data_IF_964909175056
#
_entry.id   IF_964909175056
#
_cell.length_a   1.000
_cell.length_b   1.000
_cell.length_c   1.000
_cell.angle_alpha   90.00
_cell.angle_beta   90.00
_cell.angle_gamma   90.00
#
_symmetry.space_group_name_H-M   'P 1'
#
loop_
_entity.id
_entity.type
_entity.pdbx_description
1 polymer ?
#
# COMPACT_ATOMS: atom_id res chain seq x y z
N UNK A 1 15.06 18.67 -35.48
CA UNK A 1 14.96 17.88 -34.01
C UNK A 1 13.19 18.19 -33.83
N UNK A 2 12.47 17.47 -34.36
CA UNK A 2 11.13 17.63 -34.06
C UNK A 2 10.78 17.47 -32.35
N UNK A 3 10.11 18.51 -31.95
CA UNK A 3 9.67 17.71 -30.77
C UNK A 3 8.33 17.53 -30.75
N UNK A 4 7.80 16.31 -30.94
CA UNK A 4 7.03 15.33 -30.73
C UNK A 4 5.91 16.18 -29.47
N UNK A 5 5.57 17.09 -29.91
CA UNK A 5 4.05 17.70 -28.99
C UNK A 5 3.53 16.89 -28.93
N UNK A 6 3.11 15.83 -27.71
CA UNK A 6 1.80 14.89 -27.64
C UNK A 6 0.77 15.99 -26.94
N UNK A 7 -0.09 16.64 -28.07
CA UNK A 7 -1.27 17.14 -27.07
C UNK A 7 -2.39 16.01 -26.85
N UNK A 8 -2.27 16.44 -25.46
CA UNK A 8 -4.01 15.54 -24.69
C UNK A 8 -4.57 16.77 -25.41
N UNK A 9 -5.77 15.52 -25.84
CA UNK A 9 -6.59 16.92 -26.24
C UNK A 9 -8.11 16.84 -25.73
N UNK A 10 -8.29 16.30 -24.23
CA UNK A 10 -9.14 16.51 -23.51
C UNK A 10 -9.00 15.08 -22.05
N UNK A 11 -8.95 15.81 -21.40
CA UNK A 11 -9.14 14.88 -19.80
C UNK A 11 -11.02 14.25 -19.58
N UNK A 12 -11.27 12.72 -19.21
CA UNK A 12 -12.58 12.93 -19.06
C UNK A 12 -13.38 12.44 -18.12
N UNK A 13 -12.05 11.53 -17.11
CA UNK A 13 -12.55 11.25 -15.67
C UNK A 13 -11.15 10.69 -14.95
N UNK A 14 -11.44 11.14 -13.78
CA UNK A 14 -10.21 11.22 -12.80
C UNK A 14 -11.00 10.05 -11.68
N UNK A 15 -10.28 9.05 -11.40
CA UNK A 15 -10.55 8.32 -10.49
C UNK A 15 -9.44 7.71 -9.43
N UNK A 16 -9.40 7.04 -8.59
CA UNK A 16 -8.33 6.14 -7.60
C UNK A 16 -8.54 4.55 -7.28
N UNK A 17 -7.94 3.75 -7.17
CA UNK A 17 -7.25 3.11 -7.21
C UNK A 17 -6.61 2.78 -5.38
N UNK A 18 -7.37 2.46 -4.53
CA UNK A 18 -7.58 2.16 -2.76
C UNK A 18 -6.15 1.11 -2.82
N UNK A 19 -6.55 0.09 -3.07
CA UNK A 19 -5.43 -0.96 -3.19
C UNK A 19 -3.81 -0.99 -3.45
N UNK A 20 -3.93 0.29 -4.29
CA UNK A 20 -2.61 0.32 -5.69
C UNK A 20 -2.35 1.94 -5.18
N UNK A 21 -2.81 2.40 -4.39
CA UNK A 21 -2.69 3.74 -3.89
C UNK A 21 -2.43 4.69 -5.12
N UNK A 22 -3.38 4.49 -6.28
CA UNK A 22 -2.64 5.05 -7.41
C UNK A 22 -3.86 6.13 -8.01
N UNK A 23 -4.19 7.54 -8.55
CA UNK A 23 -4.46 7.75 -9.01
C UNK A 23 -4.78 7.57 -10.79
N UNK A 24 -5.88 7.52 -10.98
CA UNK A 24 -5.92 7.11 -12.85
C UNK A 24 -6.94 8.37 -13.29
N UNK A 25 -6.38 8.18 -14.72
CA UNK A 25 -7.03 9.64 -15.30
C UNK A 25 -6.86 9.03 -16.85
N UNK A 26 -8.42 9.01 -17.35
CA UNK A 26 -8.44 8.49 -18.73
C UNK A 26 -8.96 9.95 -19.36
N UNK A 27 -8.50 10.00 -20.60
CA UNK A 27 -8.29 11.10 -21.13
C UNK A 27 -8.25 10.60 -23.10
N UNK A 28 -8.12 11.38 -23.78
CA UNK A 28 -8.25 11.08 -25.63
C UNK A 28 -6.82 12.08 -25.96
N UNK A 29 -6.27 10.92 -26.57
CA UNK A 29 -5.02 11.61 -27.20
C UNK A 29 -5.50 10.96 -28.99
N UNK A 30 -5.10 12.38 -29.68
CA UNK A 30 -5.06 12.18 -31.44
C UNK A 30 -3.57 11.46 -31.80
N UNK A 31 -4.30 10.65 -32.27
CA UNK A 31 -2.49 9.83 -32.95
C UNK A 31 -2.04 10.43 -34.41
N UNK A 32 -0.95 10.42 -34.45
CA UNK A 32 -0.40 10.91 -36.13
C UNK A 32 -1.12 10.86 -37.45
N UNK A 33 -2.29 9.43 -37.57
CA UNK A 33 -2.96 9.94 -38.42
C UNK A 33 -4.65 10.37 -38.02
N UNK A 34 -4.42 11.58 -37.19
CA UNK A 34 -6.06 12.02 -36.95
C UNK A 34 -6.82 11.00 -35.99
N UNK A 35 -6.79 9.94 -35.67
CA UNK A 35 -7.51 9.04 -34.76
C UNK A 35 -8.23 9.47 -33.67
N UNK A 36 -8.42 9.40 -32.59
CA UNK A 36 -8.86 9.98 -31.11
C UNK A 36 -8.82 8.35 -30.73
N UNK A 37 -8.18 8.41 -29.68
CA UNK A 37 -7.32 7.03 -28.64
C UNK A 37 -7.80 7.19 -27.48
N UNK A 38 -8.34 6.75 -26.79
CA UNK A 38 -8.77 6.41 -25.21
C UNK A 38 -7.58 5.90 -24.51
N UNK A 39 -7.03 6.55 -23.72
CA UNK A 39 -6.01 6.29 -23.15
C UNK A 39 -6.55 6.52 -21.35
N UNK A 40 -5.27 5.81 -20.77
CA UNK A 40 -5.52 5.41 -19.01
C UNK A 40 -4.01 5.93 -18.79
N UNK A 41 -3.80 6.87 -17.77
CA UNK A 41 -2.75 7.14 -16.83
C UNK A 41 -3.06 6.42 -15.18
N UNK A 42 -2.16 6.10 -14.92
CA UNK A 42 -2.13 5.97 -13.43
C UNK A 42 -0.61 5.96 -13.09
N UNK A 43 -0.92 7.05 -12.07
CA UNK A 43 0.30 7.42 -10.76
C UNK A 43 0.02 6.99 -9.27
N UNK A 44 0.98 6.41 -9.15
CA UNK A 44 1.38 5.20 -8.19
C UNK A 44 2.05 6.64 -6.85
N UNK A 45 1.11 6.61 -6.02
CA UNK A 45 1.41 7.61 -4.90
C UNK A 45 1.90 6.97 -3.30
N UNK A 46 2.20 5.67 -3.43
CA UNK A 46 2.34 5.05 -2.34
C UNK A 46 3.80 5.58 -2.02
N UNK A 47 4.59 5.11 -2.69
CA UNK A 47 6.40 5.46 -2.50
C UNK A 47 6.34 6.94 -1.32
N UNK A 48 5.14 8.19 -2.10
CA UNK A 48 5.20 9.34 -1.98
C UNK A 48 4.79 9.31 -0.49
N UNK A 49 3.47 8.63 -0.02
CA UNK A 49 2.86 8.95 1.58
C UNK A 49 3.53 8.07 2.39
N UNK A 50 4.23 6.89 2.20
CA UNK A 50 5.00 6.51 3.13
C UNK A 50 6.33 6.93 3.35
N UNK A 51 6.92 7.40 2.65
CA UNK A 51 8.01 8.01 2.37
C UNK A 51 8.19 9.57 3.67
N UNK A 52 6.87 10.34 3.52
CA UNK A 52 6.46 11.38 4.51
C UNK A 52 6.26 11.35 5.11
N UNK A 53 5.49 10.40 5.51
CA UNK A 53 4.64 9.76 7.15
C UNK A 53 6.04 9.17 7.72
N UNK A 54 5.73 9.16 8.92
CA UNK A 54 5.00 10.26 9.97
C UNK A 54 5.22 11.50 9.99
N UNK A 55 6.21 11.84 9.18
CA UNK A 55 7.12 13.10 9.51
C UNK A 55 6.20 14.67 9.42
N UNK A 56 5.19 14.42 8.13
CA UNK A 56 4.57 15.73 7.54
C UNK A 56 3.44 15.14 7.90
N UNK A 57 2.09 16.19 8.79
CA UNK A 57 0.80 15.98 8.79
C UNK A 57 0.16 16.10 7.40
N UNK A 58 -1.02 15.12 6.80
CA UNK A 58 -1.76 14.89 5.87
C UNK A 58 -2.17 15.98 4.90
N UNK A 59 -2.27 17.25 5.58
CA UNK A 59 -2.53 18.69 4.83
C UNK A 59 -1.15 18.59 3.88
N UNK A 60 -0.08 18.25 4.37
CA UNK A 60 1.45 18.89 4.05
C UNK A 60 1.76 17.76 2.85
N UNK A 61 1.46 16.24 3.29
CA UNK A 61 1.31 15.39 2.04
C UNK A 61 0.94 15.88 0.88
N UNK A 62 -0.60 16.01 0.98
CA UNK A 62 -1.63 16.72 -0.51
C UNK A 62 -0.63 17.38 -0.81
N UNK A 63 -0.49 18.68 -0.26
CA UNK A 63 0.25 19.74 -0.92
C UNK A 63 1.69 18.99 -1.73
N UNK A 64 2.46 18.55 -1.04
CA UNK A 64 3.48 17.92 -1.60
C UNK A 64 3.36 17.20 -3.09
N UNK A 65 2.12 16.16 -3.11
CA UNK A 65 1.81 15.54 -4.07
C UNK A 65 1.41 16.10 -5.20
N UNK A 66 0.51 17.10 -4.59
CA UNK A 66 0.16 18.27 -6.17
C UNK A 66 1.34 19.38 -6.51
N UNK A 67 1.90 19.26 -5.64
CA UNK A 67 3.28 20.66 -6.64
C UNK A 67 4.62 19.41 -7.50
N UNK A 68 4.87 18.24 -6.58
CA UNK A 68 6.16 17.89 -6.79
C UNK A 68 5.35 16.59 -7.91
N UNK A 69 4.20 16.00 -7.25
CA UNK A 69 4.12 14.82 -8.65
C UNK A 69 3.26 14.96 -9.69
N UNK A 70 2.02 15.27 -9.40
CA UNK A 70 0.85 16.11 -10.47
C UNK A 70 1.47 17.16 -11.53
N UNK A 71 2.06 18.35 -10.78
CA UNK A 71 1.98 19.82 -11.75
C UNK A 71 3.13 19.59 -11.81
N UNK A 72 4.40 18.70 -10.96
CA UNK A 72 5.72 18.88 -11.96
C UNK A 72 5.91 18.02 -13.13
N UNK A 73 5.27 16.42 -12.53
CA UNK A 73 5.81 15.35 -13.41
C UNK A 73 5.06 15.12 -14.57
N UNK A 74 3.51 15.65 -14.02
CA UNK A 74 1.97 15.11 -15.13
C UNK A 74 1.17 16.35 -15.63
N UNK A 75 1.75 17.68 -15.27
CA UNK A 75 0.93 18.75 -15.81
C UNK A 75 -0.04 18.73 -16.94
N UNK A 76 0.13 18.07 -17.89
CA UNK A 76 -0.51 17.90 -19.23
C UNK A 76 -1.72 17.27 -19.00
N UNK A 77 -1.51 16.10 -17.69
CA UNK A 77 -2.94 15.46 -17.64
C UNK A 77 -3.89 16.72 -16.65
N UNK A 78 -2.88 16.75 -15.45
CA UNK A 78 -3.26 17.11 -14.51
C UNK A 78 -4.14 18.50 -14.55
N UNK A 79 -3.46 19.85 -15.19
CA UNK A 79 -3.96 21.27 -15.45
C UNK A 79 -5.30 21.57 -15.89
N UNK A 80 -5.63 20.43 -16.23
CA UNK A 80 -7.10 20.35 -17.01
C UNK A 80 -8.41 19.79 -16.08
N UNK A 81 -7.57 19.05 -14.94
CA UNK A 81 -8.47 19.15 -14.28
C UNK A 81 -8.49 19.87 -12.36
N UNK A 82 -9.91 20.40 -12.04
CA UNK A 82 -10.07 21.43 -10.78
C UNK A 82 -9.27 20.59 -9.62
N UNK A 83 -8.20 21.51 -9.09
CA UNK A 83 -7.84 21.40 -7.89
C UNK A 83 -8.19 20.97 -6.70
N UNK A 84 -9.72 21.12 -6.21
CA UNK A 84 -10.28 20.76 -5.31
C UNK A 84 -10.76 19.11 -5.79
N UNK A 85 -11.14 18.90 -6.41
CA UNK A 85 -10.72 17.49 -7.21
C UNK A 85 -10.02 16.04 -7.07
N UNK A 86 -8.82 17.05 -7.43
CA UNK A 86 -7.55 16.06 -7.12
C UNK A 86 -7.10 16.32 -5.43
N UNK A 87 -7.13 17.33 -4.96
CA UNK A 87 -6.82 17.34 -3.28
C UNK A 87 -7.82 16.47 -3.19
N UNK A 88 -9.23 16.36 -3.20
CA UNK A 88 -10.05 15.17 -2.68
C UNK A 88 -9.48 13.87 -3.12
N UNK A 89 -9.10 13.67 -4.39
CA UNK A 89 -9.02 12.50 -4.57
C UNK A 89 -7.70 11.96 -4.19
N UNK A 90 -6.50 12.99 -3.84
CA UNK A 90 -5.33 12.76 -3.36
C UNK A 90 -5.50 12.50 -1.68
N UNK A 91 -6.44 13.34 -0.89
CA UNK A 91 -6.87 13.11 0.23
C UNK A 91 -7.17 11.61 0.76
N UNK A 92 -8.15 11.19 -0.07
CA UNK A 92 -8.44 9.55 0.39
C UNK A 92 -7.97 9.04 -0.07
N UNK A 93 -6.55 9.07 -1.11
CA UNK A 93 -5.14 7.97 -0.84
C UNK A 93 -4.51 8.19 0.31
N UNK A 94 -4.33 9.02 0.99
CA UNK A 94 -3.73 9.46 2.01
C UNK A 94 -4.14 9.04 3.41
N UNK A 95 -5.55 9.60 3.63
CA UNK A 95 -6.31 8.51 4.55
C UNK A 95 -6.41 7.01 4.67
N UNK A 96 -6.76 6.12 3.24
CA UNK A 96 -6.60 5.63 3.20
C UNK A 96 -5.15 4.70 3.87
N UNK A 97 -4.14 5.41 3.26
CA UNK A 97 -2.68 4.80 3.23
C UNK A 97 -2.65 4.72 5.03
N UNK A 98 -2.45 5.42 5.23
CA UNK A 98 -2.59 6.36 6.90
C UNK A 98 -3.35 5.45 7.72
N UNK A 99 -4.33 5.18 7.58
CA UNK A 99 -5.41 4.42 8.68
C UNK A 99 -4.94 3.08 8.35
N UNK A 100 -4.59 2.04 6.90
CA UNK A 100 -4.28 1.10 7.07
C UNK A 100 -2.94 0.45 7.91
N UNK A 101 -1.79 1.91 8.16
CA UNK A 101 -0.60 1.94 9.04
C UNK A 101 -1.01 1.84 10.69
N UNK A 102 -2.10 2.38 10.54
CA UNK A 102 -2.31 2.37 12.53
C UNK A 102 -2.57 1.23 13.09
N UNK A 103 -2.33 0.33 14.50
CA UNK A 103 -2.69 -0.34 15.19
C UNK A 103 -4.42 -0.79 14.85
N UNK A 104 -4.97 -1.50 14.78
CA UNK A 104 -6.59 -1.49 15.01
C UNK A 104 -7.35 -0.97 16.01
N UNK A 105 -6.38 -0.61 17.30
CA UNK A 105 -7.23 -0.16 18.71
C UNK A 105 -7.68 1.42 17.99
N UNK A 106 -7.30 1.88 17.46
CA UNK A 106 -7.75 3.10 17.08
C UNK A 106 -8.30 3.78 16.33
N UNK A 107 -8.75 2.58 15.50
CA UNK A 107 -10.10 2.77 14.36
C UNK A 107 -11.44 3.34 15.31
N UNK A 108 -11.86 4.50 14.96
CA UNK A 108 -12.81 5.72 15.76
C UNK A 108 -13.58 4.71 14.70
N UNK A 109 -14.41 4.61 15.21
CA UNK A 109 -16.16 4.44 14.74
C UNK A 109 -16.51 5.51 14.14
N UNK A 110 -17.02 5.35 12.43
CA UNK A 110 -17.65 6.63 12.09
C UNK A 110 -19.28 6.90 12.91
N UNK A 111 -19.22 7.64 13.44
CA UNK A 111 -20.07 8.72 13.42
C UNK A 111 -21.48 8.37 12.62
N UNK A 112 -22.41 7.49 12.74
CA UNK A 112 -23.48 7.61 12.36
C UNK A 112 -24.54 8.70 12.44
N UNK A 113 -24.63 9.17 11.23
CA UNK A 113 -26.11 9.91 11.40
C UNK A 113 -26.93 9.16 10.45
N UNK A 114 -27.90 8.71 11.28
CA UNK A 114 -29.26 8.17 10.98
C UNK A 114 -29.67 8.33 9.60
N UNK A 115 -30.07 6.79 8.96
CA UNK A 115 -31.15 7.09 8.44
C UNK A 115 -31.22 5.28 7.70
N UNK A 116 -32.18 4.72 8.71
CA UNK A 116 -32.58 3.52 8.66
C UNK A 116 -33.48 2.99 7.54
N UNK A 117 -32.78 2.08 6.39
CA UNK A 117 -34.19 1.18 6.10
C UNK A 117 -33.91 -0.04 6.12
N UNK A 118 -34.54 -1.07 6.36
CA UNK A 118 -33.94 -2.15 6.41
C UNK A 118 -35.16 -2.94 5.48
N UNK A 119 -34.60 -4.78 5.41
CA UNK A 119 -34.45 -5.70 4.75
C UNK A 119 -33.45 -6.37 3.53
N UNK A 120 -32.72 -6.92 3.22
CA UNK A 120 -33.30 -8.48 3.75
C UNK A 120 -32.32 -9.32 3.89
N UNK A 121 -32.62 -10.59 4.03
CA UNK A 121 -31.76 -11.79 5.09
C UNK A 121 -31.83 -12.67 3.65
N UNK A 122 -30.87 -13.33 3.13
CA UNK A 122 -30.73 -14.75 2.47
C UNK A 122 -28.91 -15.24 2.06
N UNK A 123 -28.34 -15.64 3.28
CA UNK A 123 -28.31 -17.08 2.97
C UNK A 123 -28.01 -17.76 1.63
N UNK A 124 -26.59 -18.34 1.43
CA UNK A 124 -26.18 -19.30 0.46
C UNK A 124 -24.70 -19.38 0.42
N UNK A 125 -23.68 -20.25 1.31
CA UNK A 125 -23.67 -21.90 1.00
C UNK A 125 -23.54 -21.88 -0.20
N UNK A 126 -22.59 -21.81 -0.78
CA UNK A 126 -21.79 -22.64 -2.22
C UNK A 126 -20.39 -23.18 -1.59
N UNK A 127 -20.10 -24.25 -1.58
CA UNK A 127 -19.54 -25.41 -1.88
C UNK A 127 -18.22 -24.81 -2.56
N UNK A 128 -17.27 -25.43 -2.00
CA UNK A 128 -15.83 -25.90 -2.79
C UNK A 128 -15.91 -26.71 -4.01
N UNK A 129 -15.34 -25.94 -4.74
CA UNK A 129 -14.91 -27.37 -6.04
C UNK A 129 -13.63 -26.66 -6.43
N UNK A 130 -12.88 -28.15 -5.76
CA UNK A 130 -11.49 -28.17 -6.28
C UNK A 130 -10.99 -28.32 -7.14
N UNK A 131 -10.77 -26.94 -7.90
CA UNK A 131 -10.37 -27.35 -9.03
C UNK A 131 -8.54 -27.55 -8.99
N UNK A 132 -8.39 -29.07 -9.38
CA UNK A 132 -6.88 -29.71 -10.03
C UNK A 132 -5.71 -28.47 -10.56
N UNK A 133 -5.33 -27.51 -9.72
CA UNK A 133 -4.07 -26.82 -10.49
C UNK A 133 -3.14 -28.27 -10.72
N UNK A 134 -2.97 -28.07 -11.81
CA UNK A 134 -1.82 -29.51 -12.54
C UNK A 134 -0.19 -28.60 -11.65
N UNK A 135 0.25 -29.74 -10.86
CA UNK A 135 1.82 -29.45 -10.39
C UNK A 135 2.79 -29.72 -11.54
N UNK A 136 2.90 -27.90 -12.39
CA UNK A 136 4.11 -27.42 -13.03
C UNK A 136 5.23 -27.25 -11.86
N UNK A 137 5.76 -28.23 -12.02
CA UNK A 137 7.22 -28.30 -11.98
C UNK A 137 7.71 -27.19 -11.85
N UNK A 138 7.38 -26.51 -10.40
CA UNK A 138 8.45 -25.35 -10.04
C UNK A 138 9.77 -26.01 -9.39
N UNK A 139 10.92 -25.53 -10.37
CA UNK A 139 11.91 -25.49 -9.46
C UNK A 139 12.51 -25.90 -8.44
N UNK A 140 12.97 -27.16 -8.05
CA UNK A 140 14.40 -27.16 -6.63
C UNK A 140 14.78 -26.04 -6.50
N UNK A 141 14.48 -25.05 -6.00
CA UNK A 141 15.33 -24.06 -5.46
C UNK A 141 16.10 -24.49 -4.18
N UNK A 142 17.10 -24.10 -4.69
CA UNK A 142 18.46 -25.02 -3.79
C UNK A 142 17.94 -24.35 -2.57
N UNK A 143 18.44 -25.47 -1.59
CA UNK A 143 18.10 -25.08 -0.24
C UNK A 143 19.38 -24.56 0.65
N UNK A 144 19.75 -23.43 0.09
CA UNK A 144 20.85 -22.65 0.58
C UNK A 144 20.54 -21.73 1.63
N UNK A 145 20.57 -22.19 3.06
CA UNK A 145 20.82 -21.65 4.04
C UNK A 145 21.21 -20.42 4.19
N UNK A 146 20.14 -19.84 4.95
CA UNK A 146 20.05 -18.85 5.64
C UNK A 146 19.93 -16.94 4.57
N UNK A 147 19.02 -17.28 3.71
CA UNK A 147 19.16 -15.97 2.81
C UNK A 147 18.23 -14.87 2.98
N UNK A 148 16.81 -14.90 4.12
CA UNK A 148 15.88 -14.48 4.72
C UNK A 148 16.48 -13.17 5.09
N UNK A 149 17.22 -12.92 5.93
CA UNK A 149 17.69 -11.47 6.03
C UNK A 149 18.51 -10.50 4.80
N UNK A 150 18.74 -11.17 3.47
CA UNK A 150 18.46 -10.07 2.46
C UNK A 150 18.02 -10.17 1.52
N UNK A 151 16.28 -10.98 1.96
CA UNK A 151 14.87 -10.92 1.09
C UNK A 151 14.32 -9.53 1.40
N UNK A 152 13.65 -9.19 0.47
CA UNK A 152 12.55 -8.12 0.72
C UNK A 152 11.07 -8.83 0.47
N UNK A 153 11.16 -9.00 1.91
CA UNK A 153 9.59 -10.02 2.65
C UNK A 153 8.58 -9.22 1.76
N UNK A 154 8.50 -8.11 1.46
CA UNK A 154 7.35 -7.37 0.92
C UNK A 154 7.08 -7.67 -0.56
N UNK A 155 8.43 -8.19 -1.27
CA UNK A 155 7.76 -8.68 -2.61
C UNK A 155 7.98 -10.43 -2.47
N UNK A 156 7.96 -11.03 -1.69
CA UNK A 156 7.51 -12.30 -1.86
C UNK A 156 5.97 -13.00 -1.71
N UNK A 157 6.24 -14.08 -3.07
CA UNK A 157 4.16 -14.66 -2.74
C UNK A 157 3.73 -15.07 -1.26
N UNK A 158 2.73 -15.27 -1.06
CA UNK A 158 1.99 -15.65 -0.15
C UNK A 158 2.52 -17.07 0.24
N UNK A 159 2.82 -18.03 -0.73
CA UNK A 159 3.40 -19.24 -0.28
C UNK A 159 5.03 -18.92 0.18
N UNK A 160 5.91 -18.75 -0.49
CA UNK A 160 6.55 -17.92 0.00
C UNK A 160 6.71 -17.71 1.29
N UNK A 161 6.16 -16.39 1.46
CA UNK A 161 5.74 -16.07 3.16
C UNK A 161 5.72 -16.85 4.08
N UNK A 162 4.74 -17.54 3.82
CA UNK A 162 4.37 -18.32 4.64
C UNK A 162 5.61 -19.64 5.26
N UNK A 163 6.40 -20.01 3.93
CA UNK A 163 7.64 -20.83 4.39
C UNK A 163 8.82 -20.16 5.65
N UNK A 164 9.07 -18.74 4.83
CA UNK A 164 10.05 -17.50 5.54
C UNK A 164 9.01 -17.92 7.18
N UNK A 165 7.83 -17.37 7.45
CA UNK A 165 7.10 -17.71 8.71
C UNK A 165 7.36 -18.81 9.55
N UNK A 166 7.08 -19.55 8.63
CA UNK A 166 7.44 -21.70 9.27
C UNK A 166 9.12 -21.74 10.17
N UNK A 167 9.83 -20.82 9.10
CA UNK A 167 11.24 -21.02 9.32
C UNK A 167 11.35 -20.25 10.97
N UNK A 168 10.79 -18.67 10.84
CA UNK A 168 10.68 -18.23 11.84
C UNK A 168 10.21 -18.59 13.31
N UNK A 169 9.04 -19.32 13.21
CA UNK A 169 8.32 -20.51 14.53
C UNK A 169 9.30 -21.29 14.77
N UNK A 170 10.24 -22.26 14.32
CA UNK A 170 10.45 -22.91 14.14
C UNK A 170 11.85 -22.75 15.64
N UNK A 171 12.52 -21.60 14.83
CA UNK A 171 13.99 -20.94 16.11
C UNK A 171 13.21 -19.70 17.05
N UNK A 172 12.10 -19.40 17.18
CA UNK A 172 10.99 -18.71 17.81
C UNK A 172 10.80 -19.40 19.18
N UNK A 173 11.76 -19.93 20.23
CA UNK A 173 10.98 -19.81 21.30
C UNK A 173 10.58 -19.43 22.78
N UNK A 174 9.28 -19.17 23.07
CA UNK A 174 8.97 -18.30 23.44
C UNK A 174 8.55 -19.33 25.07
N UNK A 175 8.97 -18.90 26.02
CA UNK A 175 8.81 -19.81 27.21
C UNK A 175 7.35 -19.12 27.76
N UNK A 176 6.55 -20.65 28.06
CA UNK A 176 5.28 -20.56 28.70
C UNK A 176 5.02 -20.81 29.92
N UNK A 177 4.06 -20.53 30.34
CA UNK A 177 3.34 -20.40 32.11
C UNK A 177 3.52 -22.03 31.93
N UNK A 178 4.52 -22.40 32.98
CA UNK A 178 5.11 -23.77 33.37
C UNK A 178 6.56 -24.56 32.81
N UNK A 179 7.35 -23.47 31.70
CA UNK A 179 8.39 -23.98 31.64
C UNK A 179 9.80 -23.24 32.45
N UNK A 180 10.61 -24.45 32.71
CA UNK A 180 11.79 -23.98 33.44
C UNK A 180 12.20 -22.47 32.90
N UNK A 181 12.47 -21.55 34.31
CA UNK A 181 12.68 -19.90 34.05
C UNK A 181 11.90 -19.27 33.98
N UNK A 182 10.42 -19.74 33.16
CA UNK A 182 9.65 -18.56 33.08
C UNK A 182 9.17 -17.61 33.79
N UNK A 183 8.94 -16.60 34.01
CA UNK A 183 8.41 -15.26 35.03
C UNK A 183 7.90 -14.64 34.29
N UNK A 184 6.32 -14.24 35.49
CA UNK A 184 5.16 -13.43 35.26
C UNK A 184 6.20 -12.25 35.52
N UNK A 185 5.89 -11.34 34.55
CA UNK A 185 6.44 -9.92 34.74
C UNK A 185 7.61 -9.86 34.87
N UNK A 186 8.54 -10.37 33.82
CA UNK A 186 9.94 -10.23 34.06
C UNK A 186 10.40 -8.82 33.77
N UNK A 187 11.01 -8.48 34.34
CA UNK A 187 11.79 -6.94 34.73
C UNK A 187 13.11 -6.86 34.08
N UNK A 188 13.28 -6.49 33.49
CA UNK A 188 15.14 -6.50 32.36
C UNK A 188 15.68 -5.38 32.88
N UNK A 189 16.37 -4.83 33.50
CA UNK A 189 17.38 -3.64 33.96
C UNK A 189 18.11 -2.98 32.64
N UNK A 190 17.95 -2.18 31.76
CA UNK A 190 18.25 -1.91 30.36
C UNK A 190 19.91 -0.92 30.67
N UNK A 191 20.38 -0.64 32.11
CA UNK A 191 21.21 0.27 32.62
C UNK A 191 22.75 -0.64 32.66
N UNK A 192 22.53 -1.85 32.50
CA UNK A 192 23.72 -2.54 32.25
C UNK A 192 24.16 -2.91 30.37
N UNK A 193 23.16 -2.41 29.45
CA UNK A 193 23.36 -2.92 28.45
C UNK A 193 24.33 -1.83 27.55
N UNK A 194 25.21 -1.83 27.04
CA UNK A 194 26.06 -0.90 26.28
C UNK A 194 25.61 -0.17 25.62
N UNK A 195 25.00 0.57 25.61
CA UNK A 195 24.37 2.09 24.78
C UNK A 195 25.22 2.12 23.66
N UNK A 196 24.68 1.22 22.93
CA UNK A 196 24.83 1.33 21.48
C UNK A 196 24.53 3.09 20.79
N UNK A 197 25.26 3.72 20.29
CA UNK A 197 25.17 5.37 19.88
C UNK A 197 23.82 5.34 18.98
N UNK A 198 22.85 5.10 19.32
CA UNK A 198 21.58 5.43 18.19
C UNK A 198 21.41 6.66 17.19
N UNK A 199 21.96 5.88 15.89
CA UNK A 199 21.83 7.04 14.93
C UNK A 199 20.75 7.79 14.55
N UNK A 200 20.01 8.21 15.32
CA UNK A 200 18.74 8.99 15.73
C UNK A 200 18.76 10.87 15.89
N UNK A 201 20.03 10.90 16.91
CA UNK A 201 20.45 11.90 17.34
C UNK A 201 21.63 13.09 16.57
N UNK A 202 21.29 12.55 15.46
CA UNK A 202 22.10 13.63 14.27
C UNK A 202 21.37 14.06 13.29
#
# INVERSE_FOLDING_TARGET
>A
MVTNTTSVDNVLRIGIRKKQCALVVEYTKINNKGKKELRHRRVYLEDYIVKNYPELDEEEIVENIKQNVLFKHHHVLFDHIPDHQIEKMVRQLVDHTTKSFLPPEQQSQPNKSNTVNNNEKQKLTEVLEEEDIEEEDFEQFDDDEDDFKGQDLNKLDDQSLKRVKARMDENFKQLKPGDAGYVYDKQVDFDNVPKTQSSWDD
#
